data_IF_100852873643
#
_entry.id   IF_100852873643
#
_cell.length_a   1.000
_cell.length_b   1.000
_cell.length_c   1.000
_cell.angle_alpha   90.00
_cell.angle_beta   90.00
_cell.angle_gamma   90.00
#
_symmetry.space_group_name_H-M   'P 1'
#
loop_
_entity.id
_entity.type
_entity.pdbx_description
1 polymer ?
#
# COMPACT_ATOMS: atom_id res chain seq x y z
N UNK A 1 -17.81 26.89 -24.16
CA UNK A 1 -17.94 25.45 -24.26
C UNK A 1 -16.59 24.79 -23.18
N UNK A 2 -17.28 24.96 -21.79
CA UNK A 2 -16.28 24.60 -20.65
C UNK A 2 -15.53 24.14 -20.78
N UNK A 3 -13.83 24.12 -20.64
CA UNK A 3 -12.63 23.66 -20.43
C UNK A 3 -13.03 24.36 -19.28
N UNK A 4 -13.28 23.26 -17.76
CA UNK A 4 -12.58 23.42 -16.63
C UNK A 4 -11.33 23.88 -17.10
N UNK A 5 -10.44 24.55 -16.51
CA UNK A 5 -9.05 24.58 -16.52
C UNK A 5 -8.36 23.65 -15.67
N UNK A 6 -7.63 22.83 -16.59
CA UNK A 6 -7.04 21.12 -16.13
C UNK A 6 -6.21 21.80 -14.76
N UNK A 7 -6.32 21.18 -13.67
CA UNK A 7 -5.54 21.84 -12.57
C UNK A 7 -4.29 21.72 -13.45
N UNK A 8 -3.19 23.06 -13.29
CA UNK A 8 -1.55 23.52 -13.75
C UNK A 8 -0.97 21.97 -12.39
N UNK A 9 -1.18 20.74 -12.78
CA UNK A 9 -0.36 19.66 -12.27
C UNK A 9 1.61 19.99 -12.18
N UNK A 10 1.85 20.57 -12.93
CA UNK A 10 3.12 20.71 -13.19
C UNK A 10 3.60 21.88 -12.27
N UNK A 11 2.69 22.77 -11.87
CA UNK A 11 2.96 24.10 -11.09
C UNK A 11 2.66 23.30 -9.39
N UNK A 12 1.35 22.52 -9.31
CA UNK A 12 2.01 21.63 -8.16
C UNK A 12 2.57 20.70 -8.10
N UNK A 13 3.57 19.71 -9.42
CA UNK A 13 4.41 18.83 -8.73
C UNK A 13 5.50 19.63 -8.18
N UNK A 14 5.97 21.27 -8.77
CA UNK A 14 6.61 21.99 -8.68
C UNK A 14 6.90 22.20 -6.74
N UNK A 15 6.17 22.59 -6.24
CA UNK A 15 5.92 23.04 -5.10
C UNK A 15 7.00 21.73 -3.82
N UNK A 16 8.10 22.23 -3.20
CA UNK A 16 8.61 21.03 -2.42
C UNK A 16 7.68 20.20 -1.31
N UNK A 17 6.83 20.72 -1.32
CA UNK A 17 6.19 20.33 0.48
C UNK A 17 4.91 18.93 -0.61
N UNK A 18 4.67 19.70 -1.66
CA UNK A 18 4.19 18.38 -2.13
C UNK A 18 5.40 16.91 -2.72
N UNK A 19 6.76 17.09 -3.34
CA UNK A 19 7.69 16.18 -3.16
C UNK A 19 7.77 15.83 -1.98
N UNK A 20 8.00 16.51 -0.65
CA UNK A 20 8.03 15.80 0.78
C UNK A 20 7.31 14.78 1.14
N UNK A 21 5.68 14.88 0.79
CA UNK A 21 4.79 14.34 0.88
C UNK A 21 4.84 12.55 -0.21
N UNK A 22 4.82 13.25 -1.20
CA UNK A 22 4.62 11.63 -2.17
C UNK A 22 6.34 11.08 -1.93
N UNK A 23 6.95 11.63 -1.71
CA UNK A 23 8.32 10.96 -0.92
C UNK A 23 8.42 9.94 0.12
N UNK A 24 7.47 10.31 1.25
CA UNK A 24 7.33 9.75 2.54
C UNK A 24 6.34 8.67 2.62
N UNK A 25 5.29 8.87 1.37
CA UNK A 25 4.14 7.94 1.05
C UNK A 25 4.51 6.64 0.12
N UNK A 26 5.60 7.75 -0.78
CA UNK A 26 6.70 6.41 -1.37
C UNK A 26 6.88 5.24 -0.29
N UNK A 27 7.76 5.69 0.55
CA UNK A 27 8.65 5.60 1.25
C UNK A 27 8.37 4.36 2.06
N UNK A 28 7.12 4.56 2.81
CA UNK A 28 6.06 3.60 3.65
C UNK A 28 5.63 2.52 2.26
N UNK A 29 4.75 2.97 0.94
CA UNK A 29 4.20 2.19 0.57
C UNK A 29 5.52 1.31 0.40
N UNK A 30 7.16 1.44 -0.54
CA UNK A 30 8.07 0.81 -0.19
C UNK A 30 8.29 -0.33 0.45
N UNK A 31 7.99 0.02 1.62
CA UNK A 31 8.46 -0.75 3.12
C UNK A 31 7.43 -2.25 2.82
N UNK A 32 6.15 -1.88 2.83
CA UNK A 32 5.43 -2.30 3.03
C UNK A 32 5.37 -3.25 1.80
N UNK A 33 5.07 -2.98 0.78
CA UNK A 33 5.68 -4.26 -0.44
C UNK A 33 6.93 -5.09 -0.46
N UNK A 34 7.98 -4.44 0.12
CA UNK A 34 9.38 -5.09 0.39
C UNK A 34 9.13 -6.15 1.32
N UNK A 35 8.32 -6.08 2.36
CA UNK A 35 7.63 -6.98 3.60
C UNK A 35 6.65 -7.77 2.87
N UNK A 36 5.80 -7.53 2.21
CA UNK A 36 4.83 -8.68 1.41
C UNK A 36 5.26 -9.16 0.76
N UNK A 37 6.47 -9.08 -0.17
CA UNK A 37 7.14 -9.86 -1.00
C UNK A 37 8.18 -11.01 -0.28
N UNK A 38 8.98 -10.17 0.51
CA UNK A 38 9.22 -11.23 1.66
C UNK A 38 8.88 -12.15 2.04
N UNK A 39 7.41 -12.27 2.92
CA UNK A 39 7.07 -13.05 3.52
C UNK A 39 5.56 -14.24 2.13
N UNK A 40 5.72 -13.60 0.59
CA UNK A 40 5.32 -14.28 -0.31
C UNK A 40 6.23 -15.08 -0.76
N UNK A 41 7.59 -15.00 -0.68
CA UNK A 41 8.52 -15.87 -1.19
C UNK A 41 8.86 -16.80 0.02
N UNK A 42 8.92 -16.65 1.18
CA UNK A 42 9.04 -17.08 2.49
C UNK A 42 7.80 -18.49 2.23
N UNK A 43 6.51 -17.72 2.26
CA UNK A 43 5.41 -18.92 1.83
C UNK A 43 5.77 -19.34 0.80
N UNK A 44 6.18 -19.40 -0.59
CA UNK A 44 6.30 -19.91 -1.71
C UNK A 44 7.41 -20.68 -1.00
N UNK A 45 8.72 -20.89 -0.76
CA UNK A 45 9.61 -21.81 -0.48
C UNK A 45 9.22 -22.33 0.72
N UNK A 46 8.26 -22.16 1.32
CA UNK A 46 7.50 -23.58 2.43
C UNK A 46 6.93 -24.13 1.38
N UNK A 47 5.95 -23.60 0.78
CA UNK A 47 4.77 -24.55 -0.07
C UNK A 47 5.66 -25.39 -0.95
N UNK A 48 6.94 -25.25 -1.51
CA UNK A 48 7.89 -25.68 -2.38
C UNK A 48 8.92 -27.20 -1.81
N UNK A 49 9.31 -26.70 -0.49
CA UNK A 49 10.64 -27.24 0.32
C UNK A 49 9.71 -27.97 1.46
N UNK A 50 9.15 -27.41 2.37
CA UNK A 50 8.16 -27.98 3.40
C UNK A 50 6.42 -28.40 3.13
N UNK A 51 6.43 -29.39 2.20
CA UNK A 51 5.28 -29.99 1.52
C UNK A 51 5.10 -30.68 3.08
N UNK A 52 5.82 -31.26 3.89
CA UNK A 52 5.00 -31.93 4.80
C UNK A 52 4.68 -31.27 6.30
N UNK A 53 5.36 -30.03 6.21
CA UNK A 53 4.73 -29.17 7.42
C UNK A 53 3.74 -28.36 6.87
N UNK A 54 3.28 -28.19 5.51
CA UNK A 54 2.34 -27.67 5.06
C UNK A 54 1.01 -28.21 4.86
N UNK A 55 1.24 -29.56 4.81
CA UNK A 55 0.73 -30.99 5.35
C UNK A 55 -0.36 -30.99 6.24
N UNK A 56 0.63 -30.53 7.31
CA UNK A 56 -0.06 -30.06 8.97
C UNK A 56 -1.58 -30.06 8.82
N UNK A 57 -2.47 -30.40 9.39
CA UNK A 57 -3.55 -29.62 9.41
C UNK A 57 -3.85 -29.26 11.13
N UNK A 58 -3.70 -27.71 10.90
CA UNK A 58 -4.39 -26.78 12.35
C UNK A 58 -6.10 -27.00 12.22
N UNK A 59 -6.18 -27.46 13.47
CA UNK A 59 -8.20 -26.98 13.45
C UNK A 59 -8.74 -27.81 12.00
N UNK A 60 -8.43 -28.74 11.94
CA UNK A 60 -8.63 -29.59 10.47
C UNK A 60 -8.71 -28.92 9.17
N UNK A 61 -7.70 -27.68 8.89
CA UNK A 61 -7.36 -27.36 7.60
C UNK A 61 -5.83 -27.15 7.36
N UNK A 62 -5.28 -27.11 6.47
CA UNK A 62 -3.97 -27.33 6.04
C UNK A 62 -3.41 -25.59 6.10
N UNK A 63 -2.16 -26.27 7.06
CA UNK A 63 -1.06 -24.93 6.77
C UNK A 63 -0.80 -24.02 5.74
N UNK A 64 -1.08 -24.68 4.17
CA UNK A 64 -0.71 -24.50 3.26
C UNK A 64 -2.44 -22.75 2.98
N UNK A 65 -3.44 -23.84 3.22
CA UNK A 65 -4.95 -22.78 3.17
C UNK A 65 -4.59 -21.86 4.48
N UNK A 66 -4.20 -21.74 5.76
CA UNK A 66 -4.08 -20.79 6.80
C UNK A 66 -3.01 -19.76 6.06
N UNK A 67 -2.13 -19.95 5.39
CA UNK A 67 -0.73 -19.36 4.55
C UNK A 67 -1.71 -18.69 3.30
N UNK A 68 -2.69 -19.08 2.72
CA UNK A 68 -3.17 -18.42 1.79
C UNK A 68 -4.31 -17.40 2.50
N UNK A 69 -5.22 -17.81 3.79
CA UNK A 69 -5.68 -17.13 4.42
C UNK A 69 -4.91 -15.70 4.29
N UNK A 70 -4.00 -15.78 5.36
CA UNK A 70 -3.04 -14.94 5.98
C UNK A 70 -2.72 -14.20 4.59
N UNK A 71 -2.52 -14.29 3.27
CA UNK A 71 -2.15 -13.14 2.48
C UNK A 71 -3.32 -12.31 2.46
N UNK A 72 -3.87 -13.10 2.54
CA UNK A 72 -5.79 -11.92 1.87
C UNK A 72 -5.55 -11.33 3.49
N UNK A 73 -5.85 -11.83 4.97
CA UNK A 73 -5.61 -10.68 5.55
C UNK A 73 -4.73 -9.55 5.32
N UNK A 74 -3.67 -10.01 5.33
CA UNK A 74 -2.41 -8.91 5.04
C UNK A 74 -2.65 -8.45 4.16
N UNK A 75 -3.26 -8.46 3.18
CA UNK A 75 -3.40 -7.31 2.09
C UNK A 75 -4.44 -6.54 2.40
N UNK A 76 -5.73 -7.22 2.81
CA UNK A 76 -6.61 -6.21 3.52
C UNK A 76 -5.86 -5.36 4.84
N UNK A 77 -5.21 -5.98 5.48
CA UNK A 77 -4.88 -4.74 6.61
C UNK A 77 -3.62 -3.85 6.32
N UNK A 78 -3.12 -3.79 4.93
CA UNK A 78 -2.63 -2.89 3.94
C UNK A 78 -3.06 -1.78 3.31
N UNK A 79 -4.03 -2.74 2.69
CA UNK A 79 -5.08 -1.75 2.17
C UNK A 79 -6.17 -0.91 3.45
N UNK A 80 -6.46 -1.10 4.41
CA UNK A 80 -6.75 -0.16 5.18
C UNK A 80 -6.03 0.37 6.06
N UNK A 81 -4.41 0.24 6.13
CA UNK A 81 -3.41 1.25 6.57
C UNK A 81 -3.09 2.11 5.50
N UNK A 82 -3.51 1.78 4.40
CA UNK A 82 -3.20 2.84 3.34
C UNK A 82 -4.97 3.99 3.40
N UNK A 83 -5.73 2.90 3.65
CA UNK A 83 -7.11 4.03 3.64
C UNK A 83 -7.02 4.92 4.89
N UNK A 84 -6.50 4.83 6.11
CA UNK A 84 -6.23 5.30 7.33
C UNK A 84 -5.30 6.82 7.11
N UNK A 85 -4.22 6.23 6.48
CA UNK A 85 -3.35 7.93 5.63
C UNK A 85 -3.82 8.56 4.80
N UNK A 86 -5.08 7.80 4.00
CA UNK A 86 -5.36 9.11 2.80
C UNK A 86 -6.05 10.33 3.02
N UNK A 87 -6.54 10.38 4.60
CA UNK A 87 -7.38 11.89 4.83
C UNK A 87 -5.91 12.58 5.43
N UNK A 88 -4.67 12.12 5.28
CA UNK A 88 -3.69 13.26 6.15
C UNK A 88 -3.24 13.87 4.16
N UNK A 89 -3.06 13.13 3.67
CA UNK A 89 -2.70 13.49 2.28
C UNK A 89 -3.63 13.92 1.75
N UNK A 90 -5.11 13.82 1.36
CA UNK A 90 -6.34 14.77 1.22
C UNK A 90 -5.76 16.00 1.72
N UNK A 91 -6.19 16.13 2.82
CA UNK A 91 -5.85 17.51 3.59
C UNK A 91 -4.81 18.58 3.24
N UNK A 92 -3.59 17.78 2.66
CA UNK A 92 -2.41 18.45 2.54
C UNK A 92 -2.72 19.23 1.14
N UNK A 93 -3.32 17.83 -0.07
CA UNK A 93 -3.86 18.13 -1.31
C UNK A 93 -4.49 19.70 -1.42
N UNK A 94 -5.46 19.66 -0.55
CA UNK A 94 -6.35 20.79 -0.73
C UNK A 94 -6.05 22.24 -0.41
N UNK A 95 -4.67 22.59 0.85
CA UNK A 95 -4.04 23.33 1.09
C UNK A 95 -3.44 24.08 -0.13
N UNK A 96 -2.60 22.91 -1.03
CA UNK A 96 -1.66 23.48 -1.91
C UNK A 96 -2.79 23.71 -3.40
N UNK A 97 -4.25 23.33 -3.08
CA UNK A 97 -5.03 23.38 -4.09
C UNK A 97 -5.65 25.39 -3.76
N UNK A 98 -5.86 25.63 -2.47
CA UNK A 98 -6.19 26.62 -1.93
C UNK A 98 -5.21 27.92 -2.19
N UNK A 99 -4.14 27.63 -1.80
CA UNK A 99 -2.84 28.70 -1.91
C UNK A 99 -2.59 29.03 -3.23
N UNK A 100 -2.67 27.42 -4.24
CA UNK A 100 -3.04 28.34 -5.32
C UNK A 100 -3.76 28.92 -6.27
N UNK A 101 -4.85 29.31 -5.76
CA UNK A 101 -6.66 29.71 -6.38
C UNK A 101 -6.06 31.33 -5.59
N UNK A 102 -5.28 31.82 -4.78
CA UNK A 102 -4.66 32.81 -4.08
C UNK A 102 -4.23 34.61 -4.63
#
# INVERSE_FOLDING_TARGET
MSSLAEPDWEALARHPQFRELVSNRRRFVAKVTAFYFAYFVVYLALLGYAKDFMANEVVGISLALWGGFSICALTMIMAVAYARRAPEWERMAQQVVVEASR
#
